data_IF_694862539517
#
_entry.id   IF_694862539517
#
_cell.length_a   1.000
_cell.length_b   1.000
_cell.length_c   1.000
_cell.angle_alpha   90.00
_cell.angle_beta   90.00
_cell.angle_gamma   90.00
#
_symmetry.space_group_name_H-M   'P 1'
#
loop_
_entity.id
_entity.type
_entity.pdbx_description
1 polymer ?
#
# COMPACT_ATOMS: atom_id res chain seq x y z
N UNK A 1 -30.15 0.84 8.64
CA UNK A 1 -30.15 -0.58 7.14
C UNK A 1 -29.02 -1.42 7.84
N UNK A 2 -27.77 -1.41 8.33
CA UNK A 2 -27.21 -2.19 8.60
C UNK A 2 -27.26 -3.45 9.60
N UNK A 3 -28.10 -2.64 10.50
CA UNK A 3 -28.10 -3.30 11.79
C UNK A 3 -29.87 -3.61 12.06
N UNK A 4 -30.11 -3.64 11.54
CA UNK A 4 -31.97 -3.29 11.54
C UNK A 4 -32.45 -4.27 10.24
N UNK A 5 -32.19 -4.93 9.14
CA UNK A 5 -32.80 -5.15 7.82
C UNK A 5 -32.01 -6.23 8.04
N UNK A 6 -32.47 -7.34 7.05
CA UNK A 6 -31.83 -8.80 6.94
C UNK A 6 -31.35 -8.90 5.72
N UNK A 7 -31.18 -7.97 5.40
CA UNK A 7 -30.85 -7.97 3.87
C UNK A 7 -29.30 -7.82 3.73
N UNK A 8 -28.85 -8.02 2.51
CA UNK A 8 -27.36 -7.99 2.46
C UNK A 8 -26.76 -6.15 1.99
N UNK A 9 -25.88 -5.56 3.08
CA UNK A 9 -25.60 -4.54 3.31
C UNK A 9 -24.10 -4.63 2.75
N UNK A 10 -23.41 -3.59 1.86
CA UNK A 10 -21.96 -3.39 1.93
C UNK A 10 -21.77 -1.74 1.95
N UNK A 11 -20.76 -1.79 2.95
CA UNK A 11 -19.76 -0.38 3.12
C UNK A 11 -18.67 -0.58 2.25
N UNK A 12 -18.30 0.66 1.74
CA UNK A 12 -17.10 0.92 1.24
C UNK A 12 -16.41 1.64 1.93
N UNK A 13 -15.43 1.74 2.87
CA UNK A 13 -14.22 2.96 3.21
C UNK A 13 -12.85 3.14 2.77
N UNK A 14 -12.51 4.20 2.03
CA UNK A 14 -11.18 4.11 2.20
C UNK A 14 -10.32 4.51 2.77
N UNK A 15 -9.11 3.52 3.07
CA UNK A 15 -7.67 3.91 4.24
C UNK A 15 -8.07 5.32 4.76
N UNK A 16 -8.07 6.49 4.02
CA UNK A 16 -8.11 7.51 4.88
C UNK A 16 -9.30 7.69 5.74
N UNK A 17 -10.27 8.08 5.38
CA UNK A 17 -11.57 8.24 6.10
C UNK A 17 -11.68 6.97 7.51
N UNK A 18 -11.35 5.96 7.35
CA UNK A 18 -11.38 5.16 7.65
C UNK A 18 -10.33 5.45 9.46
N UNK A 19 -9.12 5.56 9.05
CA UNK A 19 -8.11 6.12 9.65
C UNK A 19 -8.34 7.60 10.70
N UNK A 20 -9.03 8.34 9.31
CA UNK A 20 -9.91 9.60 10.59
C UNK A 20 -10.86 9.45 11.65
N UNK A 21 -11.71 8.31 11.13
CA UNK A 21 -12.99 8.32 11.94
C UNK A 21 -12.75 7.15 13.21
N UNK A 22 -11.89 5.93 12.82
CA UNK A 22 -11.54 5.25 13.77
C UNK A 22 -10.76 5.66 15.63
N UNK A 23 -9.72 6.73 14.91
CA UNK A 23 -9.75 7.78 16.38
C UNK A 23 -10.30 7.64 17.04
N UNK A 24 -10.48 7.07 18.26
CA UNK A 24 -11.27 7.79 19.15
C UNK A 24 -10.85 8.32 20.56
N UNK A 25 -9.47 8.83 20.40
CA UNK A 25 -9.08 9.52 20.98
C UNK A 25 -9.33 11.16 20.14
N UNK A 26 -9.61 11.01 19.39
CA UNK A 26 -9.98 12.56 18.28
C UNK A 26 -11.20 12.68 18.48
N UNK A 27 -12.32 12.07 18.86
CA UNK A 27 -13.42 12.20 18.93
C UNK A 27 -14.46 13.30 20.60
N UNK A 28 -13.13 12.68 20.88
CA UNK A 28 -13.44 13.74 22.46
C UNK A 28 -12.33 15.43 22.36
N UNK A 29 -13.37 16.07 23.24
CA UNK A 29 -12.37 17.47 23.25
C UNK A 29 -12.71 18.81 22.31
N UNK A 30 -12.11 19.72 22.69
CA UNK A 30 -12.83 21.12 21.86
C UNK A 30 -12.22 21.03 20.36
N UNK A 31 -10.76 20.10 20.19
CA UNK A 31 -10.73 19.74 18.40
C UNK A 31 -10.76 18.26 17.98
N UNK A 32 -12.01 17.97 18.55
CA UNK A 32 -12.73 16.61 17.99
C UNK A 32 -12.80 16.72 16.82
N UNK A 33 -12.44 15.62 15.89
CA UNK A 33 -12.31 15.42 14.56
C UNK A 33 -13.85 15.13 14.32
N UNK A 34 -14.73 15.83 13.22
CA UNK A 34 -16.09 15.89 12.76
C UNK A 34 -16.21 13.89 12.50
N UNK A 35 -14.75 13.77 12.07
CA UNK A 35 -15.33 12.02 11.02
C UNK A 35 -14.92 10.97 12.46
N UNK A 36 -14.51 11.02 13.43
CA UNK A 36 -14.26 10.82 14.24
C UNK A 36 -15.59 10.29 15.27
N UNK A 37 -16.13 11.53 15.62
CA UNK A 37 -17.49 11.83 16.32
C UNK A 37 -18.49 11.30 15.58
N UNK A 38 -18.40 11.03 14.18
CA UNK A 38 -19.79 10.46 13.54
C UNK A 38 -20.41 9.17 14.54
N UNK A 39 -18.75 8.27 14.74
CA UNK A 39 -18.61 6.79 14.42
C UNK A 39 -18.90 6.73 16.34
N UNK A 40 -18.03 7.63 16.75
CA UNK A 40 -18.22 7.17 18.67
C UNK A 40 -19.14 8.00 19.36
N UNK A 41 -19.80 8.98 18.58
CA UNK A 41 -20.40 10.01 19.87
C UNK A 41 -22.00 9.06 20.00
N UNK A 42 -22.08 8.82 21.05
CA UNK A 42 -24.00 8.17 21.16
C UNK A 42 -24.77 8.89 20.44
N UNK A 43 -26.01 8.36 19.95
CA UNK A 43 -26.89 8.81 18.94
C UNK A 43 -28.36 8.49 19.27
N UNK A 44 -29.59 9.07 19.33
CA UNK A 44 -31.17 8.68 19.79
C UNK A 44 -31.33 7.63 18.83
N UNK A 45 -30.62 8.01 17.36
CA UNK A 45 -31.39 6.95 16.13
C UNK A 45 -30.70 5.42 16.87
N UNK A 46 -29.60 5.16 17.76
CA UNK A 46 -29.04 3.87 17.91
C UNK A 46 -29.57 3.68 19.16
N UNK A 47 -30.44 4.32 19.25
CA UNK A 47 -31.46 3.78 21.34
C UNK A 47 -30.09 4.78 22.22
N UNK A 48 -29.12 5.43 22.23
CA UNK A 48 -28.25 6.10 22.70
C UNK A 48 -27.02 5.44 22.75
N UNK A 49 -27.11 3.83 21.64
CA UNK A 49 -25.56 3.75 21.35
C UNK A 49 -24.61 4.31 20.38
N UNK A 50 -23.33 3.99 20.39
CA UNK A 50 -22.18 4.48 19.46
C UNK A 50 -22.79 3.65 18.74
N UNK A 51 -22.38 4.26 17.23
CA UNK A 51 -22.76 3.36 15.94
C UNK A 51 -21.69 2.30 15.90
N UNK A 52 -20.29 2.49 16.00
CA UNK A 52 -19.41 1.46 16.34
C UNK A 52 -19.71 0.31 16.88
N UNK A 53 -20.26 0.50 18.31
CA UNK A 53 -20.73 -1.15 19.21
C UNK A 53 -22.30 -1.48 18.38
N UNK A 54 -22.80 -0.94 17.66
CA UNK A 54 -24.10 -1.40 16.95
C UNK A 54 -23.44 -2.31 15.70
N UNK A 55 -22.88 -1.40 14.86
CA UNK A 55 -21.58 -2.56 13.86
C UNK A 55 -21.03 -3.67 14.47
N UNK A 56 -20.57 -3.42 15.39
CA UNK A 56 -19.62 -4.67 16.04
C UNK A 56 -21.03 -5.64 16.42
N UNK A 57 -21.93 -5.26 16.87
CA UNK A 57 -23.06 -6.65 17.30
C UNK A 57 -23.40 -7.73 15.45
N UNK A 58 -23.27 -6.70 14.69
CA UNK A 58 -23.44 -7.84 13.60
C UNK A 58 -22.29 -8.66 13.49
N UNK A 59 -21.40 -8.53 13.20
CA UNK A 59 -19.90 -9.43 13.34
C UNK A 59 -19.88 -9.37 12.04
N UNK A 60 -19.99 -8.14 11.10
CA UNK A 60 -19.38 -8.06 9.58
C UNK A 60 -18.41 -8.96 9.37
N UNK A 61 -18.65 -9.53 7.94
CA UNK A 61 -17.54 -9.76 7.10
C UNK A 61 -16.43 -8.24 6.38
N UNK A 62 -14.84 -8.76 6.98
CA UNK A 62 -14.59 -7.65 6.12
C UNK A 62 -13.45 -8.16 5.43
N UNK A 63 -13.45 -7.23 4.33
CA UNK A 63 -12.53 -7.40 2.99
C UNK A 63 -11.76 -5.98 3.00
N UNK A 64 -10.20 -6.47 2.77
CA UNK A 64 -9.18 -5.70 2.86
C UNK A 64 -8.23 -5.81 1.58
N UNK A 65 -8.66 -5.09 0.60
CA UNK A 65 -7.82 -4.83 -0.27
C UNK A 65 -6.45 -4.30 -0.09
N UNK A 66 -4.97 -4.50 -0.76
CA UNK A 66 -3.55 -4.16 -0.16
C UNK A 66 -3.33 -4.06 0.77
N UNK A 67 -3.65 -5.04 2.08
CA UNK A 67 -3.26 -5.08 3.46
C UNK A 67 -2.02 -4.57 3.84
N UNK A 68 -1.02 -4.43 3.08
CA UNK A 68 -0.10 -3.75 3.52
C UNK A 68 0.07 -2.27 3.26
N UNK A 69 -0.49 -1.83 2.96
CA UNK A 69 -0.38 -0.30 2.88
C UNK A 69 -1.67 -0.13 3.88
N UNK A 70 -2.35 -0.80 4.36
CA UNK A 70 -3.67 -0.53 5.46
C UNK A 70 -2.75 -0.56 6.51
N UNK A 71 -2.81 -1.58 7.23
CA UNK A 71 -2.39 -2.21 8.44
C UNK A 71 -1.22 -2.02 8.73
N UNK A 72 -0.24 -2.15 8.16
CA UNK A 72 1.54 -1.03 8.63
C UNK A 72 2.21 -2.11 8.57
N UNK A 73 3.31 -2.08 9.70
CA UNK A 73 4.22 -2.93 10.02
C UNK A 73 3.83 -3.59 11.47
N UNK A 74 3.68 -2.18 12.22
CA UNK A 74 3.50 -2.24 13.32
C UNK A 74 2.16 -3.02 13.88
N UNK A 75 1.88 -4.35 15.04
CA UNK A 75 0.78 -4.82 15.00
C UNK A 75 0.48 -3.40 16.71
N UNK A 76 1.13 -2.74 17.21
CA UNK A 76 0.00 -1.71 18.25
C UNK A 76 -0.35 -0.69 16.97
N UNK A 77 -0.43 -0.65 15.40
CA UNK A 77 -0.55 0.33 14.61
C UNK A 77 -2.56 0.78 14.77
N UNK A 78 -2.66 1.52 14.60
CA UNK A 78 -3.95 2.55 15.31
C UNK A 78 -5.13 2.06 14.38
N UNK A 79 -4.91 1.58 12.88
CA UNK A 79 -5.50 0.94 12.04
C UNK A 79 -6.17 -0.72 12.47
N UNK A 80 -5.19 -1.38 12.95
CA UNK A 80 -5.37 -2.50 13.43
C UNK A 80 -6.67 -2.80 14.99
N UNK A 81 -5.99 -1.71 15.92
CA UNK A 81 -7.08 -1.52 16.61
C UNK A 81 -8.54 -1.04 16.06
N UNK A 82 -8.60 -0.11 15.26
CA UNK A 82 -9.41 0.30 14.88
C UNK A 82 -10.46 -1.16 13.66
N UNK A 83 -9.87 -1.72 13.46
CA UNK A 83 -10.66 -3.16 12.58
C UNK A 83 -11.30 -3.78 13.67
N UNK A 84 -10.29 -4.07 15.01
CA UNK A 84 -10.55 -5.15 15.98
C UNK A 84 -12.13 -4.47 16.34
N UNK A 85 -11.89 -3.50 16.51
CA UNK A 85 -13.54 -3.11 17.34
C UNK A 85 -14.74 -3.17 16.48
N UNK A 86 -14.68 -3.30 15.28
CA UNK A 86 -15.63 -3.86 13.94
C UNK A 86 -15.96 -5.18 14.53
N UNK A 87 -15.35 -6.16 15.50
CA UNK A 87 -14.95 -7.58 16.12
C UNK A 87 -15.70 -8.02 14.90
N UNK A 88 -15.10 -8.25 13.70
CA UNK A 88 -15.27 -8.92 12.59
C UNK A 88 -15.19 -10.74 12.57
N UNK A 89 -16.66 -11.17 12.48
CA UNK A 89 -16.87 -12.70 11.86
C UNK A 89 -15.33 -13.17 11.66
N UNK A 90 -14.82 -12.94 10.47
CA UNK A 90 -13.54 -13.54 9.89
C UNK A 90 -12.91 -12.00 9.07
N UNK A 91 -11.57 -11.69 8.80
CA UNK A 91 -11.45 -10.94 7.80
C UNK A 91 -10.40 -11.43 6.27
N UNK A 92 -10.74 -11.15 5.17
CA UNK A 92 -9.98 -11.49 3.88
C UNK A 92 -9.02 -10.55 3.73
N UNK A 93 -8.42 -10.90 3.53
CA UNK A 93 -7.21 -9.95 2.89
C UNK A 93 -6.50 -10.20 1.47
N UNK A 94 -6.75 -9.21 0.79
CA UNK A 94 -6.40 -9.39 -1.06
C UNK A 94 -4.85 -9.02 -1.20
N UNK A 95 -4.21 -9.15 -1.86
CA UNK A 95 -3.22 -8.53 -1.95
C UNK A 95 -2.37 -9.54 -2.89
N UNK A 96 -1.45 -8.54 -4.08
CA UNK A 96 -0.35 -9.18 -4.78
C UNK A 96 0.94 -9.61 -4.15
N UNK A 97 1.05 -8.63 -3.12
CA UNK A 97 2.46 -8.62 -2.07
C UNK A 97 2.69 -8.33 -0.86
N UNK A 98 2.77 -10.04 -0.17
CA UNK A 98 3.05 -9.98 1.33
C UNK A 98 4.27 -9.86 1.75
N UNK A 99 4.02 -9.32 3.26
CA UNK A 99 5.24 -9.37 3.64
C UNK A 99 5.66 -10.87 4.16
N UNK A 100 6.71 -10.74 4.29
CA UNK A 100 6.90 -12.15 5.23
C UNK A 100 7.46 -11.88 6.60
N UNK A 101 6.06 -13.16 7.04
CA UNK A 101 5.78 -13.31 8.15
C UNK A 101 4.40 -12.35 8.35
N UNK A 102 3.81 -11.91 7.66
CA UNK A 102 2.29 -11.45 7.35
C UNK A 102 1.24 -12.65 6.89
N UNK A 103 2.08 -13.56 6.48
CA UNK A 103 0.70 -14.85 5.94
C UNK A 103 0.13 -15.68 6.91
N UNK A 104 -1.00 -15.50 7.25
CA UNK A 104 -1.79 -15.80 8.21
C UNK A 104 -2.62 -16.80 7.40
N UNK A 105 -3.11 -18.47 7.23
CA UNK A 105 -4.08 -19.04 6.97
C UNK A 105 -4.16 -18.77 5.48
N UNK A 106 -3.29 -18.91 4.54
CA UNK A 106 -3.04 -18.75 3.25
C UNK A 106 -4.36 -19.46 2.39
N UNK A 107 -5.12 -19.13 2.46
CA UNK A 107 -6.49 -20.46 1.10
C UNK A 107 -6.06 -20.05 -0.09
N UNK A 108 -5.48 -18.78 -0.59
CA UNK A 108 -5.50 -18.96 -1.73
C UNK A 108 -4.03 -18.37 -2.19
N UNK A 109 -3.61 -18.64 -3.67
CA UNK A 109 -2.11 -18.08 -3.63
C UNK A 109 -2.20 -18.14 -5.36
N UNK A 110 -1.81 -17.37 -6.28
CA UNK A 110 -1.73 -16.46 -7.60
C UNK A 110 -0.84 -15.54 -7.63
N UNK A 111 1.05 -16.01 -8.03
CA UNK A 111 1.26 -15.24 -8.44
C UNK A 111 2.05 -14.77 -9.53
N UNK A 112 2.54 -14.41 -10.05
CA UNK A 112 2.70 -13.68 -11.44
C UNK A 112 3.43 -14.91 -12.49
N UNK A 113 4.25 -15.77 -11.32
CA UNK A 113 4.68 -17.73 -12.18
C UNK A 113 3.60 -18.20 -12.36
N UNK A 114 2.41 -18.29 -11.66
CA UNK A 114 1.23 -19.55 -11.70
C UNK A 114 0.54 -18.28 -12.58
N UNK A 115 0.13 -17.50 -12.93
CA UNK A 115 -0.66 -16.66 -13.68
C UNK A 115 -0.53 -16.48 -14.77
N UNK A 116 1.18 -16.41 -15.03
CA UNK A 116 1.45 -16.91 -16.47
C UNK A 116 1.45 -18.18 -17.45
N UNK A 117 1.84 -19.15 -16.07
CA UNK A 117 1.53 -20.45 -16.52
C UNK A 117 0.16 -21.03 -16.81
N UNK A 118 -0.64 -20.23 -15.89
CA UNK A 118 -2.38 -20.37 -16.59
C UNK A 118 -2.30 -19.95 -17.72
N UNK A 119 -1.90 -18.92 -18.79
CA UNK A 119 -1.97 -17.94 -19.60
C UNK A 119 -3.25 -17.00 -18.79
N UNK A 120 -3.07 -16.25 -17.94
CA UNK A 120 -3.55 -15.16 -17.05
C UNK A 120 -3.38 -13.98 -17.00
N UNK A 121 -2.26 -13.72 -17.62
CA UNK A 121 -1.27 -12.63 -18.11
C UNK A 121 -0.71 -12.43 -19.05
N UNK A 122 -0.27 -11.82 -20.35
CA UNK A 122 0.44 -11.28 -21.02
C UNK A 122 1.96 -11.88 -20.54
N UNK A 123 2.81 -12.37 -21.58
CA UNK A 123 4.31 -12.28 -21.42
C UNK A 123 5.27 -11.02 -21.40
N UNK A 124 5.59 -10.89 -19.95
CA UNK A 124 6.36 -10.07 -20.43
C UNK A 124 7.73 -10.13 -20.18
N UNK A 125 8.26 -9.43 -21.66
CA UNK A 125 9.60 -10.46 -22.39
C UNK A 125 10.42 -8.56 -22.09
N UNK A 126 11.69 -8.43 -21.21
CA UNK A 126 12.44 -7.66 -21.36
C UNK A 126 13.61 -7.64 -22.10
N UNK A 127 13.71 -7.21 -23.44
CA UNK A 127 15.33 -7.33 -24.48
C UNK A 127 15.91 -6.28 -23.72
N UNK A 128 16.91 -6.59 -23.31
CA UNK A 128 18.46 -6.28 -22.75
C UNK A 128 19.50 -5.46 -23.87
N UNK A 129 19.30 -4.75 -24.44
CA UNK A 129 20.72 -4.72 -26.15
C UNK A 129 21.72 -4.29 -24.96
N UNK A 130 22.61 -5.30 -25.50
CA UNK A 130 24.43 -5.04 -25.11
C UNK A 130 24.97 -4.93 -26.24
N UNK A 131 25.53 -3.90 -26.32
CA UNK A 131 26.30 -3.24 -27.07
C UNK A 131 27.91 -3.80 -27.08
N UNK A 132 28.14 -4.98 -27.51
CA UNK A 132 29.63 -5.61 -27.22
C UNK A 132 30.75 -4.56 -28.87
N UNK A 133 31.69 -3.82 -28.34
CA UNK A 133 32.22 -2.91 -29.29
C UNK A 133 31.79 -2.85 -29.98
N UNK A 134 31.95 -0.95 -29.87
CA UNK A 134 31.77 -0.13 -30.87
C UNK A 134 33.20 0.54 -31.34
N UNK A 135 33.21 0.79 -32.41
CA UNK A 135 34.86 1.03 -33.05
C UNK A 135 34.74 2.89 -33.54
N UNK A 136 33.29 3.23 -33.42
CA UNK A 136 33.01 5.10 -33.75
C UNK A 136 32.99 5.75 -32.09
N UNK A 137 32.20 5.50 -31.11
CA UNK A 137 32.31 6.04 -29.97
C UNK A 137 32.68 5.03 -28.42
N UNK A 138 33.58 5.61 -27.70
CA UNK A 138 34.10 5.15 -26.73
C UNK A 138 33.63 5.70 -25.24
N UNK A 139 32.46 5.71 -25.35
CA UNK A 139 31.55 6.56 -24.22
C UNK A 139 30.33 5.24 -23.69
N UNK A 140 30.77 5.01 -22.44
CA UNK A 140 29.47 4.26 -22.33
C UNK A 140 28.62 4.95 -20.81
N UNK A 141 27.19 4.82 -21.31
CA UNK A 141 26.55 5.75 -20.48
C UNK A 141 25.10 4.86 -19.86
N UNK A 142 24.90 4.54 -18.57
CA UNK A 142 24.20 3.77 -18.14
C UNK A 142 23.38 4.21 -17.11
N UNK A 143 21.89 4.20 -17.08
CA UNK A 143 21.34 4.85 -16.12
C UNK A 143 20.74 3.66 -15.18
N UNK A 144 21.31 4.32 -13.99
CA UNK A 144 21.49 3.20 -12.60
C UNK A 144 19.91 3.45 -12.18
N UNK A 145 19.57 4.39 -11.68
CA UNK A 145 18.28 4.55 -11.21
C UNK A 145 17.75 5.75 -11.20
N UNK A 146 16.15 6.36 -11.08
CA UNK A 146 15.93 8.00 -11.06
C UNK A 146 15.79 7.80 -9.42
N UNK A 147 16.08 9.05 -9.35
CA UNK A 147 15.70 9.30 -7.67
C UNK A 147 14.84 10.34 -7.19
N UNK A 148 13.65 10.11 -6.92
CA UNK A 148 12.65 10.91 -6.86
C UNK A 148 12.30 11.59 -4.93
N UNK A 149 12.74 13.00 -5.47
CA UNK A 149 12.35 13.56 -3.65
C UNK A 149 11.89 14.43 -3.59
N UNK A 150 12.09 15.30 -2.76
CA UNK A 150 10.82 16.77 -2.65
C UNK A 150 11.14 17.45 -3.81
N UNK A 151 11.99 17.17 -4.27
CA UNK A 151 12.62 18.38 -5.73
C UNK A 151 12.24 17.53 -6.85
N UNK A 152 13.25 18.64 -7.91
CA UNK A 152 13.26 18.02 -9.32
C UNK A 152 13.54 16.44 -9.51
N UNK A 153 13.57 15.91 -10.11
CA UNK A 153 14.16 14.18 -10.25
C UNK A 153 15.06 14.36 -10.66
N UNK A 154 16.00 13.30 -10.06
CA UNK A 154 17.79 13.11 -10.69
C UNK A 154 17.85 11.81 -10.88
N UNK A 155 19.25 11.88 -12.04
CA UNK A 155 19.21 10.49 -12.36
C UNK A 155 20.92 10.15 -11.82
N UNK A 156 20.69 9.24 -11.50
CA UNK A 156 22.04 8.49 -11.35
C UNK A 156 22.77 7.93 -12.19
N UNK A 157 23.39 8.50 -12.87
CA UNK A 157 24.47 7.41 -14.54
C UNK A 157 25.76 6.72 -13.69
N UNK A 158 25.93 5.68 -14.74
CA UNK A 158 27.31 5.19 -14.63
C UNK A 158 27.86 5.37 -15.90
N UNK A 159 29.38 6.12 -16.33
CA UNK A 159 29.86 6.05 -17.16
C UNK A 159 30.92 5.95 -17.07
N UNK A 160 32.01 5.46 -18.32
CA UNK A 160 33.50 5.60 -18.29
C UNK A 160 34.30 6.60 -18.38
N UNK A 161 35.12 7.01 -17.69
CA UNK A 161 36.03 8.31 -18.22
C UNK A 161 37.34 7.39 -18.70
N UNK A 162 38.32 8.29 -19.11
CA UNK A 162 39.35 7.49 -19.80
C UNK A 162 40.58 8.29 -18.64
N UNK A 163 41.52 7.68 -17.87
CA UNK A 163 42.16 7.92 -17.35
C UNK A 163 43.77 7.81 -18.03
N UNK A 164 44.81 8.66 -17.46
CA UNK A 164 46.06 8.69 -18.13
C UNK A 164 46.40 6.84 -18.17
N UNK A 165 45.97 6.28 -16.89
CA UNK A 165 46.19 4.37 -16.66
C UNK A 165 45.31 3.56 -17.07
N UNK A 166 43.88 3.87 -17.76
CA UNK A 166 42.89 3.24 -18.34
C UNK A 166 41.75 3.79 -18.25
N UNK A 167 40.51 3.19 -18.32
CA UNK A 167 39.55 3.44 -18.48
C UNK A 167 38.68 2.85 -17.34
N UNK A 168 37.96 3.81 -16.27
CA UNK A 168 37.66 4.07 -14.88
C UNK A 168 35.79 4.15 -15.12
N UNK A 169 35.03 3.38 -14.12
CA UNK A 169 33.87 3.55 -13.91
C UNK A 169 33.82 4.43 -13.48
N UNK A 170 32.64 5.67 -13.26
CA UNK A 170 32.11 6.42 -12.43
C UNK A 170 30.88 6.74 -12.73
N UNK A 171 30.26 6.56 -11.08
CA UNK A 171 28.54 7.13 -11.13
C UNK A 171 28.68 8.33 -10.68
N UNK A 172 27.56 8.89 -11.17
CA UNK A 172 27.18 10.77 -10.60
C UNK A 172 25.86 10.53 -10.86
N UNK A 173 25.41 11.36 -9.84
CA UNK A 173 23.84 11.70 -9.62
C UNK A 173 23.69 13.62 -10.74
N UNK A 174 22.70 13.04 -11.28
CA UNK A 174 23.06 14.44 -12.30
C UNK A 174 21.14 15.08 -12.50
N UNK A 175 21.46 16.41 -12.42
CA UNK A 175 19.77 16.75 -12.55
C UNK A 175 19.56 17.71 -14.13
N UNK A 176 18.16 18.00 -14.48
CA UNK A 176 18.03 18.61 -15.78
C UNK A 176 18.82 19.81 -16.15
N UNK A 177 20.22 20.10 -15.42
CA UNK A 177 20.96 21.36 -15.97
C UNK A 177 22.55 20.68 -16.72
N UNK A 178 22.49 19.61 -17.15
CA UNK A 178 23.56 18.64 -17.37
C UNK A 178 23.71 18.62 -18.94
#
# INVERSE_FOLDING_TARGET
AFASDAGMHVMIINTQAFNSSMNEEKSHGVRADKAARIIFDRRDEFCSRRPIDVLAQTHPIMIIDEPQSVLGVDKTNKTRKGIAMFRPLFTLLYSATHRKGDIYNMVYRLDAIDAYNQKLVKKIEVKGIRQIGSTATNGYVYLEEIVIGKGNPQARISFDIKTQTGTKQVSKLVDERF
#
